data_IF_297181095861
#
_entry.id   IF_297181095861
#
_cell.length_a   1.000
_cell.length_b   1.000
_cell.length_c   1.000
_cell.angle_alpha   90.00
_cell.angle_beta   90.00
_cell.angle_gamma   90.00
#
_symmetry.space_group_name_H-M   'P 1'
#
loop_
_entity.id
_entity.type
_entity.pdbx_description
1 polymer ?
#
# COMPACT_ATOMS: atom_id res chain seq x y z
N UNK A 1 -10.42 -6.40 -39.24
CA UNK A 1 -10.54 -6.38 -37.76
C UNK A 1 -9.52 -5.00 -36.89
N UNK A 2 -10.39 -4.26 -37.04
CA UNK A 2 -9.68 -2.67 -36.67
C UNK A 2 -8.59 -2.49 -36.04
N UNK A 3 -7.67 -2.01 -35.61
CA UNK A 3 -6.50 -2.27 -34.85
C UNK A 3 -7.13 -1.23 -33.41
N UNK A 4 -8.25 -0.18 -33.64
CA UNK A 4 -9.06 0.68 -32.82
C UNK A 4 -10.04 0.10 -32.28
N UNK A 5 -10.30 -1.19 -32.46
CA UNK A 5 -11.47 -1.93 -31.81
C UNK A 5 -10.80 -2.96 -30.92
N UNK A 6 -9.40 -3.13 -31.33
CA UNK A 6 -9.06 -4.16 -30.31
C UNK A 6 -8.07 -3.14 -28.98
N UNK A 7 -7.29 -2.00 -29.35
CA UNK A 7 -7.02 -0.76 -28.79
C UNK A 7 -8.29 -0.86 -27.26
N UNK A 8 -9.55 -0.52 -27.87
CA UNK A 8 -10.64 -0.06 -27.50
C UNK A 8 -10.68 -1.14 -26.16
N UNK A 9 -10.93 -2.37 -26.69
CA UNK A 9 -11.65 -3.57 -25.79
C UNK A 9 -10.10 -3.69 -24.51
N UNK A 10 -8.98 -3.48 -25.22
CA UNK A 10 -7.78 -3.54 -24.20
C UNK A 10 -7.96 -2.82 -22.98
N UNK A 11 -8.00 -1.30 -23.48
CA UNK A 11 -8.47 -0.04 -22.27
C UNK A 11 -9.66 -0.53 -21.41
N UNK A 12 -10.68 -0.79 -21.82
CA UNK A 12 -12.02 -1.39 -21.21
C UNK A 12 -11.55 -2.41 -20.54
N UNK A 13 -10.46 -3.67 -20.93
CA UNK A 13 -10.49 -4.68 -19.89
C UNK A 13 -9.47 -4.02 -18.33
N UNK A 14 -8.54 -3.17 -19.04
CA UNK A 14 -7.23 -3.02 -18.02
C UNK A 14 -8.09 -2.34 -16.98
N UNK A 15 -8.59 -1.11 -17.70
CA UNK A 15 -9.92 -0.21 -16.69
C UNK A 15 -10.48 -1.01 -15.41
N UNK A 16 -11.56 -1.91 -16.13
CA UNK A 16 -12.10 -2.92 -15.23
C UNK A 16 -11.08 -3.37 -14.64
N UNK A 17 -10.16 -3.97 -14.45
CA UNK A 17 -9.27 -4.97 -13.83
C UNK A 17 -9.05 -4.06 -12.94
N UNK A 18 -8.31 -2.38 -13.30
CA UNK A 18 -7.71 -1.79 -12.14
C UNK A 18 -8.81 -1.31 -11.31
N UNK A 19 -10.39 -1.40 -11.29
CA UNK A 19 -11.27 -0.94 -10.73
C UNK A 19 -11.60 -2.26 -9.63
N UNK A 20 -11.40 -3.10 -10.38
CA UNK A 20 -11.68 -4.80 -9.45
C UNK A 20 -10.46 -4.84 -8.62
N UNK A 21 -9.77 -4.31 -8.48
CA UNK A 21 -8.23 -4.39 -7.86
C UNK A 21 -8.43 -3.15 -6.53
N UNK A 22 -9.02 -2.42 -7.31
CA UNK A 22 -9.63 -1.36 -5.96
C UNK A 22 -10.25 -1.52 -5.10
N UNK A 23 -11.63 -1.97 -5.47
CA UNK A 23 -12.98 -2.62 -5.16
C UNK A 23 -12.32 -3.85 -3.65
N UNK A 24 -11.51 -4.02 -4.24
CA UNK A 24 -11.36 -5.51 -3.40
C UNK A 24 -9.96 -4.88 -2.36
N UNK A 25 -9.60 -4.08 -2.47
CA UNK A 25 -8.66 -3.70 -1.28
C UNK A 25 -9.54 -3.57 0.14
N UNK A 26 -8.67 -4.28 1.12
CA UNK A 26 -9.03 -4.72 2.49
C UNK A 26 -9.23 -3.06 3.25
N UNK A 27 -10.20 -3.13 3.92
CA UNK A 27 -10.45 -1.20 4.36
C UNK A 27 -9.93 -1.64 5.64
N UNK A 28 -8.34 -1.25 5.53
CA UNK A 28 -7.51 -1.04 6.76
C UNK A 28 -7.43 0.62 7.17
N UNK A 29 -8.75 1.35 7.12
CA UNK A 29 -9.35 1.96 7.97
C UNK A 29 -8.97 2.76 9.09
N UNK A 30 -8.64 1.29 10.26
CA UNK A 30 -8.92 1.69 10.82
C UNK A 30 -7.31 1.54 11.77
N UNK A 31 -6.46 1.33 11.02
CA UNK A 31 -5.44 1.55 11.23
C UNK A 31 -5.09 2.77 11.44
N UNK A 32 -3.98 3.35 12.57
CA UNK A 32 -3.46 4.02 12.78
C UNK A 32 -1.88 4.41 11.51
N UNK A 33 -1.46 5.47 11.09
CA UNK A 33 -0.20 5.95 10.28
C UNK A 33 -0.06 7.27 9.70
N UNK A 34 0.70 7.63 9.31
CA UNK A 34 0.71 9.03 8.32
C UNK A 34 0.14 9.14 7.17
N UNK A 35 -0.63 10.56 7.47
CA UNK A 35 -1.44 10.56 6.27
C UNK A 35 -0.45 10.74 5.17
N UNK A 36 -0.77 10.42 3.79
CA UNK A 36 0.14 10.36 2.75
C UNK A 36 0.04 12.09 1.99
N UNK A 37 1.21 12.65 1.95
CA UNK A 37 1.34 13.92 1.02
C UNK A 37 0.28 13.99 -0.25
N UNK A 38 0.37 12.80 -0.53
CA UNK A 38 0.12 12.64 -2.35
C UNK A 38 -1.00 11.51 -2.52
N UNK A 39 -1.70 11.32 -3.68
CA UNK A 39 -2.45 9.75 -3.40
C UNK A 39 -1.52 9.02 -4.76
N UNK A 40 -1.15 9.94 -5.47
CA UNK A 40 -0.53 9.73 -6.52
C UNK A 40 1.05 8.37 -5.97
N UNK A 41 2.06 9.69 -5.93
CA UNK A 41 3.07 9.49 -5.57
C UNK A 41 3.63 8.66 -3.58
N UNK A 42 2.31 8.41 -3.25
CA UNK A 42 1.93 7.80 -1.69
C UNK A 42 3.04 8.69 -1.15
N UNK A 43 3.47 8.04 0.27
CA UNK A 43 4.90 8.43 0.86
C UNK A 43 5.96 8.23 0.53
N UNK A 44 5.82 7.24 -0.79
CA UNK A 44 7.07 6.35 -0.83
C UNK A 44 8.33 7.46 -1.71
N UNK A 45 8.20 8.55 -1.52
CA UNK A 45 9.05 9.59 -1.96
C UNK A 45 9.91 10.02 -0.70
N UNK A 46 9.63 10.19 0.70
CA UNK A 46 9.92 10.28 1.99
C UNK A 46 10.65 9.56 2.66
N UNK A 47 10.18 8.01 2.19
CA UNK A 47 10.83 6.39 2.71
C UNK A 47 12.00 6.58 2.31
N UNK A 48 12.06 6.67 0.90
CA UNK A 48 13.07 6.33 -0.27
C UNK A 48 14.12 7.17 -0.23
N UNK A 49 13.62 8.72 0.18
CA UNK A 49 15.29 9.82 0.57
C UNK A 49 15.51 9.44 1.71
N UNK A 50 14.86 8.83 2.58
CA UNK A 50 15.22 8.91 4.37
C UNK A 50 16.24 7.43 4.13
N UNK A 51 17.41 7.58 5.10
CA UNK A 51 17.67 6.31 5.11
C UNK A 51 17.02 5.42 5.59
N UNK A 52 17.67 3.69 5.04
CA UNK A 52 16.37 2.66 5.50
C UNK A 52 16.95 2.61 6.81
N UNK A 53 15.68 2.69 7.23
CA UNK A 53 15.04 2.18 8.38
C UNK A 53 14.49 3.22 9.63
N UNK A 54 15.33 4.51 9.38
CA UNK A 54 15.01 5.51 10.11
C UNK A 54 13.66 5.52 10.61
N UNK A 55 13.09 6.04 8.92
CA UNK A 55 11.48 6.31 8.61
C UNK A 55 11.19 5.21 9.74
N UNK A 56 11.30 4.14 9.71
CA UNK A 56 10.27 2.78 10.12
C UNK A 56 10.42 2.67 11.82
N UNK A 57 11.81 3.41 12.48
CA UNK A 57 11.66 3.36 13.64
C UNK A 57 11.12 4.84 14.16
N UNK A 58 11.06 5.63 13.12
CA UNK A 58 10.02 6.85 13.40
C UNK A 58 8.56 6.97 14.16
N UNK A 59 8.56 5.93 12.96
CA UNK A 59 6.75 5.69 12.80
C UNK A 59 6.64 4.35 13.90
N UNK A 60 7.30 3.50 14.25
CA UNK A 60 7.04 2.82 15.31
C UNK A 60 7.27 3.54 16.58
N UNK A 61 8.17 4.35 16.86
CA UNK A 61 7.93 5.33 18.06
C UNK A 61 6.89 6.03 17.91
N UNK A 62 6.19 6.65 17.19
CA UNK A 62 5.17 7.70 16.74
C UNK A 62 3.57 6.68 16.71
N UNK A 63 3.49 5.39 16.12
CA UNK A 63 2.06 4.64 16.07
C UNK A 63 1.99 3.38 16.40
N UNK A 64 3.46 2.80 17.05
CA UNK A 64 3.59 1.49 17.87
C UNK A 64 3.47 0.36 16.58
N UNK A 65 3.27 -0.73 17.31
CA UNK A 65 3.89 -1.61 16.52
C UNK A 65 2.94 -2.20 15.48
N UNK A 66 1.96 -1.58 14.78
CA UNK A 66 1.22 -1.54 13.75
C UNK A 66 1.42 -0.52 12.93
N UNK A 67 1.85 -0.07 12.01
CA UNK A 67 1.37 1.29 11.56
C UNK A 67 0.86 0.90 9.67
N UNK A 68 -0.18 1.71 9.17
CA UNK A 68 -0.55 1.55 7.93
C UNK A 68 0.16 2.86 7.51
N UNK A 69 0.76 2.80 6.47
CA UNK A 69 0.89 3.69 5.03
C UNK A 69 0.44 3.55 4.00
N UNK A 70 0.64 4.56 3.02
CA UNK A 70 0.72 4.33 1.46
C UNK A 70 1.56 4.43 0.39
N UNK A 71 1.45 3.50 -0.06
CA UNK A 71 2.22 3.38 -1.49
C UNK A 71 2.24 4.16 -2.74
N UNK A 72 2.44 3.99 -3.43
CA UNK A 72 2.64 4.22 -4.62
C UNK A 72 1.44 3.72 -5.51
N UNK A 73 0.06 4.77 -5.88
CA UNK A 73 -0.89 4.37 -6.48
C UNK A 73 -1.98 3.74 -5.32
N UNK A 74 -1.90 4.95 -3.88
CA UNK A 74 -2.43 4.58 -2.94
C UNK A 74 -2.74 3.14 -2.08
N UNK A 75 -1.78 2.30 -2.64
CA UNK A 75 -1.85 1.32 -2.30
C UNK A 75 -1.89 0.79 -0.30
N UNK A 76 -2.87 0.60 -0.13
CA UNK A 76 -2.27 0.08 1.77
C UNK A 76 -1.18 -0.64 2.44
N UNK A 77 -0.30 -0.33 2.59
CA UNK A 77 1.20 -1.01 3.04
C UNK A 77 0.52 -0.96 4.75
N UNK A 78 1.03 -2.17 5.14
CA UNK A 78 1.45 -2.23 6.84
C UNK A 78 2.63 -2.93 7.43
N UNK A 79 3.26 -1.67 8.00
CA UNK A 79 4.54 -1.98 8.62
C UNK A 79 4.42 -3.34 10.53
N UNK A 80 4.39 -4.20 10.14
CA UNK A 80 4.14 -4.81 11.58
C UNK A 80 5.22 -4.96 11.78
N UNK A 81 5.72 -4.65 13.59
CA UNK A 81 7.01 -4.82 14.70
C UNK A 81 6.38 -6.06 15.10
N UNK A 82 5.28 -6.26 15.77
CA UNK A 82 5.11 -7.46 16.85
C UNK A 82 5.45 -8.52 16.25
N UNK A 83 6.38 -9.15 17.13
CA UNK A 83 6.66 -10.67 16.94
C UNK A 83 5.83 -11.84 16.96
N UNK A 84 4.60 -11.57 17.79
CA UNK A 84 3.53 -12.56 18.29
C UNK A 84 2.17 -12.23 16.44
N UNK A 85 2.27 -10.72 15.98
CA UNK A 85 1.68 -10.65 14.94
C UNK A 85 2.31 -11.43 13.69
N UNK A 86 3.71 -11.46 13.47
CA UNK A 86 4.70 -11.52 12.63
C UNK A 86 4.58 -13.37 12.81
N UNK A 87 4.60 -14.12 13.92
CA UNK A 87 4.18 -15.72 13.71
C UNK A 87 2.99 -16.04 13.14
N UNK A 88 2.27 -15.38 13.67
CA UNK A 88 0.95 -15.87 13.29
C UNK A 88 0.63 -15.81 11.66
N UNK A 89 1.36 -14.21 10.81
CA UNK A 89 1.17 -14.42 9.53
C UNK A 89 1.89 -14.99 8.75
N UNK A 90 3.00 -15.85 9.32
CA UNK A 90 4.30 -16.26 8.33
C UNK A 90 3.85 -17.38 8.73
N UNK A 91 3.15 -18.08 9.58
CA UNK A 91 2.90 -19.11 10.13
C UNK A 91 4.20 -20.12 10.67
N UNK A 92 4.83 -19.25 11.02
CA UNK A 92 6.21 -19.91 11.90
C UNK A 92 5.40 -20.24 13.58
N UNK A 93 4.89 -21.69 13.34
CA UNK A 93 4.34 -22.26 14.43
C UNK A 93 5.66 -23.02 15.06
#
# INVERSE_FOLDING_TARGET
>A
MDSVSVIASLLVLVTVFVVYLYIRRPSLAHIRGPTPASFLLGITLELYQEQAGETDFTWQRRYGGIVRFKSILGEDQLLITDPKALRHILGAS
#
